data_IF_468993264987
#
_entry.id   IF_468993264987
#
_cell.length_a   1.000
_cell.length_b   1.000
_cell.length_c   1.000
_cell.angle_alpha   90.00
_cell.angle_beta   90.00
_cell.angle_gamma   90.00
#
_symmetry.space_group_name_H-M   'P 1'
#
loop_
_entity.id
_entity.type
_entity.pdbx_description
1 polymer ?
#
# COMPACT_ATOMS: atom_id res chain seq x y z
N UNK A 1 -27.54 4.30 -1.93
CA UNK A 1 -26.49 3.60 -2.72
C UNK A 1 -25.51 2.79 -1.83
N UNK A 2 -25.50 1.27 -1.88
CA UNK A 2 -23.91 0.89 -1.49
C UNK A 2 -22.98 1.11 -1.94
N UNK A 3 -21.93 1.42 -1.43
CA UNK A 3 -20.24 1.63 -2.45
C UNK A 3 -19.86 0.61 -2.48
N UNK A 4 -19.13 -0.15 -3.73
CA UNK A 4 -18.43 -1.15 -3.73
C UNK A 4 -17.25 -1.03 -3.75
N UNK A 5 -16.00 -1.03 -2.85
CA UNK A 5 -14.65 -0.98 -3.04
C UNK A 5 -13.58 -2.26 -2.92
N UNK A 6 -13.22 -2.62 -3.47
CA UNK A 6 -11.98 -3.89 -3.97
C UNK A 6 -10.80 -3.72 -3.35
N UNK A 7 -10.48 -4.40 -2.34
CA UNK A 7 -9.51 -4.32 -1.40
C UNK A 7 -8.57 -4.69 -2.09
N UNK A 8 -7.54 -4.11 -2.06
CA UNK A 8 -5.88 -4.06 -2.71
C UNK A 8 -6.40 -5.03 -4.22
N UNK A 9 -7.09 -4.62 -5.20
CA UNK A 9 -7.47 -4.98 -6.47
C UNK A 9 -8.53 -6.29 -6.00
N UNK A 10 -8.41 -7.20 -6.61
CA UNK A 10 -9.09 -8.92 -6.44
C UNK A 10 -8.38 -9.55 -6.08
N UNK A 11 -7.13 -8.95 -4.70
CA UNK A 11 -5.87 -10.08 -4.44
C UNK A 11 -5.59 -10.65 -3.56
N UNK A 12 -5.38 -11.69 -3.26
CA UNK A 12 -5.06 -12.21 -1.61
C UNK A 12 -3.70 -12.64 -1.63
N UNK A 13 -2.54 -12.57 -0.62
CA UNK A 13 -1.09 -12.86 -0.31
C UNK A 13 -0.84 -14.18 -0.25
N UNK A 14 -1.91 -15.15 0.07
CA UNK A 14 -2.09 -16.46 -0.13
C UNK A 14 -2.04 -17.03 -1.55
N UNK A 15 -0.66 -16.63 -2.31
CA UNK A 15 -0.56 -17.28 -3.48
C UNK A 15 -0.34 -19.26 -3.83
N UNK A 16 -0.63 -19.90 -2.54
CA UNK A 16 -0.67 -21.54 -2.27
C UNK A 16 -1.63 -21.85 -2.25
N UNK A 17 -2.54 -22.01 -3.60
CA UNK A 17 -3.49 -23.34 -3.53
C UNK A 17 -2.74 -24.39 -4.73
N UNK A 18 -2.79 -25.83 -4.19
CA UNK A 18 -2.68 -26.81 -5.06
C UNK A 18 -3.40 -26.74 -6.39
N UNK A 19 -4.69 -26.69 -6.55
CA UNK A 19 -5.29 -26.34 -7.32
C UNK A 19 -4.90 -24.79 -8.54
N UNK A 20 -4.13 -24.77 -9.80
CA UNK A 20 -4.05 -24.13 -9.92
C UNK A 20 -5.03 -22.96 -10.64
N UNK A 21 -5.62 -23.09 -10.99
CA UNK A 21 -7.54 -22.32 -10.79
C UNK A 21 -7.75 -21.39 -9.59
N UNK A 22 -6.84 -22.04 -8.26
CA UNK A 22 -7.14 -21.48 -7.23
C UNK A 22 -6.09 -20.48 -6.22
N UNK A 23 -5.21 -20.37 -7.44
CA UNK A 23 -3.95 -19.70 -7.21
C UNK A 23 -4.30 -18.33 -6.97
N UNK A 24 -4.12 -17.44 -5.82
CA UNK A 24 -4.33 -16.48 -6.00
C UNK A 24 -3.84 -15.17 -6.62
N UNK A 25 -4.76 -14.47 -7.12
CA UNK A 25 -3.91 -13.20 -7.34
C UNK A 25 -2.95 -12.54 -6.83
N UNK A 26 -1.64 -11.80 -6.89
CA UNK A 26 -1.23 -11.53 -5.74
C UNK A 26 -1.88 -9.63 -5.54
N UNK A 27 -2.41 -9.44 -4.52
CA UNK A 27 -2.69 -8.36 -4.26
C UNK A 27 -1.79 -7.33 -4.39
N UNK A 28 -2.37 -6.01 -4.37
CA UNK A 28 -1.55 -4.48 -4.65
C UNK A 28 -0.78 -5.01 -6.18
N UNK A 29 -1.24 -5.29 -6.85
CA UNK A 29 -0.58 -5.66 -8.18
C UNK A 29 -1.31 -5.44 -9.38
N UNK A 30 -0.52 -4.80 -10.66
CA UNK A 30 -1.13 -4.07 -11.75
C UNK A 30 -1.97 -5.26 -12.03
N UNK A 31 -2.19 -7.10 -11.89
CA UNK A 31 -2.92 -7.71 -12.60
C UNK A 31 -4.37 -7.50 -11.80
N UNK A 32 -4.06 -7.98 -10.01
CA UNK A 32 -4.96 -7.85 -9.41
C UNK A 32 -6.48 -5.86 -9.66
N UNK A 33 -5.58 -5.48 -9.95
CA UNK A 33 -6.23 -3.89 -10.32
C UNK A 33 -7.10 -4.23 -11.72
N UNK A 34 -5.76 -4.66 -12.86
CA UNK A 34 -7.25 -5.28 -14.01
C UNK A 34 -8.11 -5.71 -13.87
N UNK A 35 -7.95 -6.81 -12.89
CA UNK A 35 -8.84 -8.03 -12.34
C UNK A 35 -10.18 -7.26 -11.88
N UNK A 36 -10.13 -6.47 -10.96
CA UNK A 36 -10.78 -5.82 -10.17
C UNK A 36 -11.84 -4.85 -10.74
N UNK A 37 -11.32 -4.19 -12.40
CA UNK A 37 -12.25 -2.97 -13.06
C UNK A 37 -13.20 -4.22 -14.11
N UNK A 38 -12.50 -5.58 -13.92
CA UNK A 38 -13.77 -6.67 -15.01
C UNK A 38 -14.86 -6.18 -14.21
N UNK A 39 -15.07 -6.13 -12.97
CA UNK A 39 -16.12 -5.74 -12.21
C UNK A 39 -17.07 -4.74 -12.29
N UNK A 40 -18.59 -4.79 -11.91
CA UNK A 40 -18.94 -3.32 -11.96
C UNK A 40 -19.13 -2.90 -10.09
N UNK A 41 -17.51 -2.08 -10.01
CA UNK A 41 -16.76 -1.72 -8.72
C UNK A 41 -17.15 -0.51 -9.05
N UNK A 42 -17.09 0.49 -7.51
CA UNK A 42 -17.43 2.19 -7.56
C UNK A 42 -15.56 1.94 -7.56
N UNK A 43 -14.90 1.26 -6.64
CA UNK A 43 -13.12 1.59 -6.40
C UNK A 43 -12.41 0.46 -6.10
N UNK A 44 -11.06 0.71 -6.42
CA UNK A 44 -10.24 -0.11 -5.95
C UNK A 44 -9.25 0.55 -5.20
N UNK A 45 -9.00 -0.11 -3.98
CA UNK A 45 -8.25 0.42 -3.09
C UNK A 45 -6.72 -0.66 -2.78
N UNK A 46 -5.87 0.36 -2.48
CA UNK A 46 -4.32 0.05 -2.36
C UNK A 46 -3.94 0.70 -1.13
N UNK A 47 -2.61 0.11 -1.12
CA UNK A 47 -1.89 0.39 0.45
C UNK A 47 -0.60 0.81 -0.43
N UNK A 48 -0.14 2.38 0.47
CA UNK A 48 1.00 3.07 -0.22
C UNK A 48 1.92 3.23 1.13
N UNK A 49 3.23 2.92 1.38
CA UNK A 49 4.14 3.22 2.00
C UNK A 49 5.38 3.72 1.35
N UNK A 50 6.73 4.88 2.04
CA UNK A 50 7.40 5.19 1.98
C UNK A 50 8.86 4.80 2.74
N UNK A 51 9.66 4.44 1.46
CA UNK A 51 11.25 3.39 1.75
C UNK A 51 12.05 4.70 2.39
N UNK A 52 13.24 4.34 2.97
CA UNK A 52 14.10 5.33 3.80
C UNK A 52 14.71 5.99 2.54
N UNK A 53 14.75 5.79 1.61
CA UNK A 53 15.22 6.64 0.53
C UNK A 53 13.81 7.58 -0.41
N UNK A 54 12.80 7.66 0.67
CA UNK A 54 11.89 8.45 0.13
C UNK A 54 11.11 8.23 -1.33
N UNK A 55 11.16 6.84 -1.34
CA UNK A 55 10.53 6.18 -2.59
C UNK A 55 8.91 5.52 -2.35
N UNK A 56 8.07 6.33 -2.51
CA UNK A 56 6.36 5.40 -2.09
C UNK A 56 6.49 4.03 -3.44
N UNK A 57 6.20 2.77 -2.11
CA UNK A 57 5.75 1.68 -2.81
C UNK A 57 4.39 1.32 -2.40
N UNK A 58 3.99 0.27 -3.47
CA UNK A 58 2.13 -0.23 -3.01
C UNK A 58 2.88 -1.30 -2.26
N UNK A 59 2.34 -1.35 -1.10
CA UNK A 59 2.54 -2.75 -0.41
C UNK A 59 2.31 -2.70 1.13
N UNK A 60 1.09 -3.50 1.63
CA UNK A 60 0.59 -3.54 2.63
C UNK A 60 1.45 -3.60 4.11
N UNK A 61 1.61 -4.50 4.09
CA UNK A 61 2.71 -5.53 5.16
C UNK A 61 3.46 -4.12 5.61
N UNK A 62 3.51 -4.12 7.37
CA UNK A 62 4.80 -3.07 7.57
C UNK A 62 5.90 -3.70 7.59
N UNK A 63 5.74 -5.16 7.51
CA UNK A 63 7.42 -5.75 7.21
C UNK A 63 7.84 -6.61 6.10
N UNK A 64 8.68 -6.79 5.62
CA UNK A 64 8.80 -7.89 4.51
C UNK A 64 10.14 -8.76 5.48
N UNK A 65 9.74 -10.13 5.16
CA UNK A 65 9.97 -11.41 5.32
C UNK A 65 11.05 -12.25 4.74
N UNK A 66 12.45 -11.85 4.81
CA UNK A 66 13.42 -12.81 4.09
C UNK A 66 14.18 -13.69 4.93
N UNK A 67 13.93 -15.31 4.19
CA UNK A 67 14.27 -16.89 4.94
C UNK A 67 15.88 -16.83 4.31
N UNK A 68 16.95 -17.00 5.73
CA UNK A 68 18.29 -17.20 5.60
C UNK A 68 18.32 -18.42 6.39
N UNK A 69 18.89 -19.05 5.86
CA UNK A 69 19.63 -20.78 6.12
C UNK A 69 18.42 -21.15 7.35
N UNK A 70 17.03 -21.44 7.25
CA UNK A 70 15.86 -21.53 7.85
C UNK A 70 15.70 -20.26 8.83
N UNK A 71 16.00 -19.09 8.98
CA UNK A 71 15.95 -18.47 10.28
C UNK A 71 15.12 -17.02 8.94
N UNK A 72 13.82 -16.85 9.84
CA UNK A 72 13.27 -15.67 9.40
C UNK A 72 13.33 -14.21 9.98
N UNK A 73 14.03 -13.42 8.80
CA UNK A 73 14.27 -12.46 9.26
C UNK A 73 13.52 -11.12 8.47
N UNK A 74 12.71 -10.47 9.68
CA UNK A 74 11.49 -9.58 9.18
C UNK A 74 12.30 -7.69 8.57
N UNK A 75 12.54 -7.39 7.98
CA UNK A 75 12.55 -5.77 7.85
C UNK A 75 11.58 -4.69 7.54
N UNK A 76 11.69 -3.72 8.58
CA UNK A 76 10.54 -2.75 8.38
C UNK A 76 10.55 -1.94 6.69
N UNK A 77 9.20 -1.83 6.08
CA UNK A 77 9.69 -1.59 4.70
C UNK A 77 9.98 -0.23 4.65
N UNK A 78 9.86 0.81 5.55
CA UNK A 78 10.47 2.20 5.72
C UNK A 78 11.62 2.17 6.26
N UNK A 79 12.28 0.96 6.72
CA UNK A 79 13.66 1.03 6.94
C UNK A 79 14.53 0.54 5.65
N UNK A 80 14.11 0.03 4.57
CA UNK A 80 14.64 -0.27 3.47
C UNK A 80 14.75 0.83 2.71
N UNK A 81 16.02 0.82 1.78
CA UNK A 81 15.72 1.13 0.53
C UNK A 81 15.18 0.95 -0.32
N UNK A 82 14.69 1.54 -1.83
CA UNK A 82 14.18 0.57 -2.87
C UNK A 82 14.59 -0.22 -3.46
N UNK A 83 15.55 -0.59 -3.84
CA UNK A 83 16.66 -1.62 -4.25
C UNK A 83 16.53 -2.39 -3.51
N UNK A 84 16.75 -2.75 -1.99
CA UNK A 84 16.80 -3.63 -1.28
C UNK A 84 15.39 -4.28 -1.04
N UNK A 85 13.97 -3.22 -0.82
CA UNK A 85 12.96 -3.47 -1.03
C UNK A 85 12.26 -4.66 -2.21
N UNK A 86 13.15 -4.19 -3.15
CA UNK A 86 12.81 -4.77 -4.68
C UNK A 86 13.63 -6.22 -4.72
N UNK A 87 14.55 -6.16 -4.18
CA UNK A 87 15.19 -7.37 -3.78
C UNK A 87 14.60 -8.49 -3.30
N UNK A 88 13.85 -8.45 -2.36
CA UNK A 88 12.63 -9.35 -1.60
C UNK A 88 11.87 -10.20 -2.75
N UNK A 89 12.06 -11.60 -2.53
CA UNK A 89 11.07 -12.22 -3.12
C UNK A 89 9.39 -12.11 -2.87
N UNK A 90 8.63 -12.67 -3.21
CA UNK A 90 6.92 -12.75 -2.72
C UNK A 90 6.86 -13.40 -1.55
N UNK A 91 6.64 -12.00 -0.80
CA UNK A 91 6.21 -13.03 0.29
C UNK A 91 4.98 -14.13 0.41
N UNK A 92 5.42 -15.32 1.60
CA UNK A 92 4.78 -16.37 1.33
C UNK A 92 4.29 -16.41 2.98
N UNK A 93 4.55 -15.57 4.00
CA UNK A 93 4.47 -15.66 5.51
C UNK A 93 3.95 -14.55 6.15
N UNK A 94 3.05 -14.16 7.43
CA UNK A 94 2.90 -12.97 7.57
C UNK A 94 3.89 -13.11 8.94
N UNK A 95 4.77 -12.22 8.80
CA UNK A 95 5.72 -11.79 10.02
C UNK A 95 4.72 -11.35 11.27
N UNK A 96 4.61 -12.11 12.75
CA UNK A 96 4.07 -11.46 13.66
C UNK A 96 5.10 -10.58 14.37
N UNK A 97 5.73 -9.66 14.09
CA UNK A 97 6.38 -8.53 14.52
C UNK A 97 5.60 -7.57 15.33
N UNK A 98 6.66 -6.93 16.11
CA UNK A 98 5.84 -5.63 17.01
C UNK A 98 5.58 -4.43 16.08
N UNK A 99 4.82 -4.05 15.62
CA UNK A 99 3.83 -2.79 14.92
C UNK A 99 3.92 -1.57 15.73
N UNK A 100 4.19 -1.99 16.41
CA UNK A 100 4.68 -0.05 17.74
C UNK A 100 5.02 0.64 17.28
N UNK A 101 4.84 2.05 16.31
CA UNK A 101 5.89 3.31 15.96
C UNK A 101 5.05 4.15 16.80
N UNK A 102 5.79 4.93 17.45
CA UNK A 102 5.32 6.46 17.20
C UNK A 102 6.14 7.20 16.25
N UNK A 103 5.51 7.83 15.67
CA UNK A 103 6.04 8.50 14.42
C UNK A 103 6.25 10.17 14.89
N UNK A 104 7.40 10.64 15.05
CA UNK A 104 7.57 12.15 15.01
C UNK A 104 6.63 13.09 14.25
N UNK A 105 5.84 14.30 14.27
CA UNK A 105 5.26 14.58 13.47
C UNK A 105 5.68 15.29 12.05
N UNK A 106 7.00 15.46 12.31
CA UNK A 106 8.27 16.19 11.30
C UNK A 106 8.11 14.89 10.34
N UNK A 107 8.62 13.97 10.79
CA UNK A 107 8.78 12.46 10.08
C UNK A 107 6.96 12.30 8.95
N UNK A 108 6.37 12.17 9.96
CA UNK A 108 4.87 12.00 9.28
C UNK A 108 4.57 12.63 8.42
N UNK A 109 4.77 14.07 8.44
CA UNK A 109 4.36 15.15 7.37
C UNK A 109 5.52 15.31 6.51
N UNK A 110 6.26 14.84 6.49
CA UNK A 110 7.69 14.52 5.41
C UNK A 110 7.52 13.18 4.44
N UNK A 111 6.61 12.14 5.43
CA UNK A 111 5.78 11.16 3.94
C UNK A 111 5.10 11.15 3.68
N UNK A 112 3.94 12.03 4.45
CA UNK A 112 2.61 12.33 3.65
C UNK A 112 2.81 14.01 2.56
N UNK A 113 3.75 14.68 2.86
CA UNK A 113 4.20 15.43 1.35
C UNK A 113 4.70 14.47 0.22
N UNK A 114 5.47 13.45 0.37
CA UNK A 114 5.94 13.24 -0.79
C UNK A 114 4.65 12.16 -1.45
N UNK A 115 4.03 11.33 -0.55
CA UNK A 115 2.80 10.80 -1.05
C UNK A 115 1.59 11.71 -1.84
N UNK A 116 1.31 12.68 -1.54
CA UNK A 116 0.80 13.80 -1.93
C UNK A 116 1.46 14.62 -3.19
N UNK A 117 2.76 14.20 -3.44
CA UNK A 117 3.19 14.79 -4.62
C UNK A 117 3.13 14.06 -5.42
N UNK A 118 3.51 12.62 -4.90
CA UNK A 118 4.05 11.44 -6.11
C UNK A 118 2.51 11.40 -7.19
N UNK A 119 1.05 11.78 -5.93
CA UNK A 119 -0.34 11.24 -6.43
C UNK A 119 -0.46 12.97 -6.79
N UNK A 120 0.34 13.69 -6.76
CA UNK A 120 -0.64 15.29 -7.39
C UNK A 120 0.26 15.41 -9.03
N UNK A 121 1.38 14.57 -8.97
CA UNK A 121 1.76 14.39 -10.31
C UNK A 121 1.50 13.51 -11.14
N UNK A 122 1.22 11.93 -10.62
CA UNK A 122 0.49 10.87 -10.87
C UNK A 122 -1.13 11.33 -12.03
N UNK A 123 -1.79 11.68 -10.88
CA UNK A 123 -3.54 11.81 -10.66
C UNK A 123 -3.57 12.78 -11.55
N UNK A 124 -2.73 13.89 -11.65
CA UNK A 124 -3.01 14.97 -12.66
C UNK A 124 -2.69 15.19 -13.90
N UNK A 125 -1.71 13.86 -14.84
CA UNK A 125 -1.63 13.42 -15.87
C UNK A 125 -2.30 12.31 -16.42
N UNK A 126 -2.60 11.27 -15.45
CA UNK A 126 -2.83 10.11 -15.76
C UNK A 126 -4.53 9.50 -15.05
N UNK A 127 -5.14 9.96 -14.40
CA UNK A 127 -5.84 9.59 -13.60
C UNK A 127 -7.62 10.10 -14.59
N UNK A 128 -7.19 11.28 -15.41
CA UNK A 128 -8.78 11.27 -16.34
C UNK A 128 -9.85 11.55 -15.58
N UNK A 129 -9.85 12.56 -14.65
CA UNK A 129 -11.32 12.80 -13.72
C UNK A 129 -11.65 11.70 -13.11
N UNK A 130 -10.81 10.71 -12.89
CA UNK A 130 -11.07 9.25 -11.65
C UNK A 130 -11.07 10.04 -10.46
N UNK A 131 -12.52 9.66 -9.57
CA UNK A 131 -12.79 9.75 -8.67
C UNK A 131 -11.74 9.36 -7.19
N UNK A 132 -10.99 9.83 -6.68
CA UNK A 132 -9.76 9.76 -5.52
C UNK A 132 -10.55 10.07 -4.12
N UNK A 133 -9.90 9.43 -2.97
CA UNK A 133 -9.95 9.65 -1.81
C UNK A 133 -8.57 8.71 -1.16
N UNK A 134 -8.65 9.52 0.59
CA UNK A 134 -7.48 8.81 1.36
C UNK A 134 -8.29 8.26 2.34
N UNK A 135 -7.41 7.07 2.76
CA UNK A 135 -7.93 6.41 4.23
C UNK A 135 -6.69 6.29 4.38
N UNK A 136 -6.93 6.45 5.75
CA UNK A 136 -5.65 5.71 6.76
C UNK A 136 -6.09 5.57 8.85
N UNK A 137 -5.72 4.56 8.97
CA UNK A 137 -5.60 4.10 10.46
C UNK A 137 -4.83 5.04 11.23
N UNK A 138 -4.24 5.90 10.94
CA UNK A 138 -3.63 6.58 11.91
C UNK A 138 -3.54 8.07 12.17
N UNK A 139 -4.57 8.90 13.13
CA UNK A 139 -5.68 9.82 13.25
C UNK A 139 -4.57 11.28 12.78
N UNK A 140 -3.57 10.93 13.40
CA UNK A 140 -2.63 12.14 12.96
C UNK A 140 -2.53 12.11 11.92
N UNK A 141 -2.42 11.23 10.56
CA UNK A 141 -1.73 11.44 9.51
C UNK A 141 -2.80 11.98 8.66
N UNK A 142 -4.39 11.30 9.14
CA UNK A 142 -5.58 11.78 8.68
C UNK A 142 -5.84 13.70 8.99
N UNK A 143 -4.87 14.02 9.84
CA UNK A 143 -5.72 15.40 10.41
C UNK A 143 -4.65 16.19 9.29
N UNK A 144 -3.62 15.64 9.03
CA UNK A 144 -2.15 16.21 8.15
C UNK A 144 -2.71 16.21 7.36
N UNK A 145 -3.23 15.28 6.53
CA UNK A 145 -3.33 15.30 5.55
C UNK A 145 -4.45 16.49 5.01
N UNK A 146 -5.40 16.44 5.60
CA UNK A 146 -6.39 17.46 5.72
C UNK A 146 -6.12 18.72 5.68
N UNK A 147 -5.11 19.06 6.28
CA UNK A 147 -4.20 20.25 6.66
C UNK A 147 -3.40 20.83 5.15
N UNK A 148 -2.90 19.45 4.39
CA UNK A 148 -2.18 19.44 3.42
C UNK A 148 -2.71 20.03 2.22
N UNK A 149 -3.78 19.67 2.11
CA UNK A 149 -4.73 19.19 1.03
C UNK A 149 -6.29 19.32 0.80
N UNK A 150 -7.05 20.00 0.06
CA UNK A 150 -8.32 20.21 0.04
C UNK A 150 -9.15 19.52 -1.08
N UNK A 151 -8.35 18.97 -1.90
CA UNK A 151 -8.93 18.71 -3.21
C UNK A 151 -9.52 16.90 -3.14
N UNK A 152 -9.21 16.63 -2.23
CA UNK A 152 -9.55 14.80 -2.18
C UNK A 152 -9.94 14.29 -0.44
N UNK A 153 -11.21 14.15 -0.87
CA UNK A 153 -11.69 13.71 0.71
C UNK A 153 -10.10 12.71 1.40
N UNK A 154 -10.68 12.59 2.93
CA UNK A 154 -9.93 11.73 3.70
C UNK A 154 -10.47 11.25 4.76
N UNK A 155 -10.65 10.45 4.98
CA UNK A 155 -11.21 9.11 6.31
C UNK A 155 -10.58 8.53 6.97
N UNK A 156 -10.89 8.36 8.18
CA UNK A 156 -10.35 7.71 9.51
C UNK A 156 -11.37 6.52 9.59
#
# INVERSE_FOLDING_TARGET
>A
MLVLIRHRGNGTNMLQSSDIRMRGIKENSILSFNTAAQFPIDFVEFDVQVTKDDCPVIFHDNFIVSEDKDVFIGKRVTDLKLPEFLSYEPQKQLGEFDDHIVYKERQLKHVLQLILQLFKHVVNEYAEGRRIFFSTFQPDAALLIRKMQSSYPVYF
#
